data_IF_240861183123
#
_entry.id   IF_240861183123
#
_cell.length_a   1.000
_cell.length_b   1.000
_cell.length_c   1.000
_cell.angle_alpha   90.00
_cell.angle_beta   90.00
_cell.angle_gamma   90.00
#
_symmetry.space_group_name_H-M   'P 1'
#
loop_
_entity.id
_entity.type
_entity.pdbx_description
1 polymer ?
#
# COMPACT_ATOMS: atom_id res chain seq x y z
N UNK A 1 -14.94 1.92 12.41
CA UNK A 1 -13.67 1.23 12.17
C UNK A 1 -12.73 2.36 12.27
N UNK A 2 -11.30 2.35 13.39
CA UNK A 2 -10.63 2.87 14.01
C UNK A 2 -9.45 3.55 12.61
N UNK A 3 -9.46 5.04 12.69
CA UNK A 3 -9.38 5.71 11.84
C UNK A 3 -7.17 5.03 10.92
N UNK A 4 -6.89 4.70 11.47
CA UNK A 4 -5.79 4.25 11.14
C UNK A 4 -5.56 2.68 10.74
N UNK A 5 -6.36 2.35 10.54
CA UNK A 5 -6.96 1.05 9.78
C UNK A 5 -7.71 1.22 8.81
N UNK A 6 -8.84 1.97 8.71
CA UNK A 6 -8.93 2.84 7.32
C UNK A 6 -8.31 3.10 6.68
N UNK A 7 -7.18 3.64 6.95
CA UNK A 7 -5.73 4.26 6.63
C UNK A 7 -4.69 3.22 6.30
N UNK A 8 -4.75 1.89 6.48
CA UNK A 8 -4.14 1.14 6.08
C UNK A 8 -4.59 0.19 5.30
N UNK A 9 -6.62 0.26 4.84
CA UNK A 9 -6.97 -0.76 3.92
C UNK A 9 -6.82 -0.08 2.76
N UNK A 10 -6.88 1.79 2.87
CA UNK A 10 -6.91 2.45 1.93
C UNK A 10 -5.56 2.04 0.97
N UNK A 11 -4.64 2.31 2.02
CA UNK A 11 -3.03 1.94 1.56
C UNK A 11 -2.64 0.63 0.71
N UNK A 12 -3.49 -0.34 1.23
CA UNK A 12 -3.21 -1.53 0.37
C UNK A 12 -4.04 -1.66 -0.27
N UNK A 13 -4.97 -0.99 -0.99
CA UNK A 13 -6.01 -1.23 -2.12
C UNK A 13 -5.08 -0.59 -3.10
N UNK A 14 -4.68 0.94 -2.59
CA UNK A 14 -3.97 1.68 -3.75
C UNK A 14 -2.17 0.86 -4.23
N UNK A 15 -1.93 0.67 -3.23
CA UNK A 15 -0.54 -0.49 -3.00
C UNK A 15 -0.67 -1.57 -4.01
N UNK A 16 -2.29 -2.31 -4.02
CA UNK A 16 -2.13 -3.27 -4.89
C UNK A 16 -2.28 -2.70 -6.78
N UNK A 17 -3.18 -1.85 -6.65
CA UNK A 17 -3.35 -1.45 -8.34
C UNK A 17 -2.04 -0.71 -8.94
N UNK A 18 -1.39 -0.23 -7.83
CA UNK A 18 0.17 0.75 -8.38
C UNK A 18 1.30 -0.69 -8.49
N UNK A 19 1.13 -2.19 -7.98
CA UNK A 19 1.94 -2.74 -7.83
C UNK A 19 1.73 -3.20 -8.86
N UNK A 20 0.34 -3.77 -9.37
CA UNK A 20 -0.10 -4.92 -10.33
C UNK A 20 0.42 -3.75 -11.91
N UNK A 21 0.08 -2.63 -11.83
CA UNK A 21 0.24 -1.51 -13.25
C UNK A 21 1.79 -1.50 -13.11
N UNK A 22 2.87 -1.84 -12.12
CA UNK A 22 4.28 -1.57 -12.22
C UNK A 22 4.65 -3.16 -12.78
N UNK A 23 4.48 -4.05 -12.60
CA UNK A 23 5.00 -5.43 -12.90
C UNK A 23 4.01 -4.86 -14.39
N UNK A 24 3.14 -4.77 -15.01
CA UNK A 24 2.74 -4.81 -16.49
C UNK A 24 3.55 -3.65 -17.29
N UNK A 25 4.06 -2.82 -16.50
CA UNK A 25 4.80 -1.72 -17.44
C UNK A 25 6.08 -2.29 -17.64
N UNK A 26 6.86 -2.54 -16.20
CA UNK A 26 8.00 -3.23 -16.67
C UNK A 26 8.36 -4.66 -17.17
N UNK A 27 7.46 -5.48 -18.07
CA UNK A 27 6.97 -6.20 -18.41
C UNK A 27 8.11 -7.65 -17.71
N UNK A 28 7.56 -7.18 -16.24
CA UNK A 28 8.58 -8.33 -15.23
C UNK A 28 8.05 -9.94 -15.90
N UNK A 29 8.71 -10.71 -16.22
CA UNK A 29 8.14 -11.99 -16.81
C UNK A 29 8.32 -12.93 -16.00
N UNK A 30 8.88 -13.10 -15.12
CA UNK A 30 9.23 -13.68 -13.67
C UNK A 30 8.28 -13.91 -12.51
N UNK A 31 7.51 -14.79 -12.33
CA UNK A 31 6.64 -14.92 -11.33
C UNK A 31 7.05 -14.52 -10.00
N UNK A 32 8.39 -15.04 -9.65
CA UNK A 32 8.98 -14.67 -8.01
C UNK A 32 8.72 -13.30 -8.05
N UNK A 33 9.43 -12.55 -8.57
CA UNK A 33 9.49 -10.90 -9.20
C UNK A 33 8.25 -10.20 -9.03
N UNK A 34 7.57 -10.73 -9.96
CA UNK A 34 6.52 -9.87 -9.79
C UNK A 34 5.70 -9.97 -8.34
N UNK A 35 5.26 -11.28 -7.86
CA UNK A 35 5.07 -11.40 -6.39
C UNK A 35 5.71 -10.34 -5.60
N UNK A 36 7.34 -10.20 -5.57
CA UNK A 36 7.94 -9.63 -4.25
C UNK A 36 7.42 -8.29 -4.59
N UNK A 37 7.65 -7.42 -6.00
CA UNK A 37 7.47 -6.13 -6.45
C UNK A 37 6.13 -5.59 -5.54
N UNK A 38 5.04 -6.35 -6.06
CA UNK A 38 3.71 -6.37 -5.39
C UNK A 38 3.55 -6.48 -3.88
N UNK A 39 3.89 -7.32 -3.38
CA UNK A 39 4.14 -7.17 -2.09
C UNK A 39 4.94 -6.32 -0.87
N UNK A 40 5.98 -6.02 -1.53
CA UNK A 40 6.60 -5.05 -1.69
C UNK A 40 6.05 -3.62 -1.37
N UNK A 41 5.14 -3.07 -2.50
CA UNK A 41 4.38 -1.68 -3.27
C UNK A 41 3.80 -1.72 -1.96
N UNK A 42 2.98 -3.42 -1.90
CA UNK A 42 1.47 -3.06 -0.76
C UNK A 42 1.86 -2.26 0.42
N UNK A 43 3.06 -3.44 1.03
CA UNK A 43 3.38 -2.89 2.75
C UNK A 43 4.31 -1.77 2.80
N UNK A 44 4.32 -0.95 1.56
CA UNK A 44 4.83 0.40 1.76
C UNK A 44 3.71 1.45 1.84
N UNK A 45 2.97 1.02 0.76
CA UNK A 45 1.76 2.27 0.91
C UNK A 45 0.55 1.32 2.13
N UNK A 46 0.66 0.43 2.72
CA UNK A 46 -0.05 -0.09 3.80
C UNK A 46 0.86 0.99 5.12
N UNK A 47 1.63 0.83 4.99
CA UNK A 47 2.93 1.66 6.38
C UNK A 47 2.14 2.82 5.91
N UNK A 48 2.54 3.46 4.61
CA UNK A 48 1.94 5.26 4.47
C UNK A 48 0.51 5.58 4.84
N UNK A 49 -0.68 4.42 4.67
CA UNK A 49 -1.87 4.99 5.26
C UNK A 49 -2.33 4.71 6.46
N UNK A 50 -1.67 3.82 7.18
CA UNK A 50 -1.52 3.36 8.53
C UNK A 50 -0.81 4.97 9.14
N UNK A 51 0.01 5.24 8.74
CA UNK A 51 0.56 6.47 9.19
C UNK A 51 0.00 7.76 9.41
N UNK A 52 -0.59 7.83 7.68
CA UNK A 52 -1.40 9.04 7.56
C UNK A 52 -3.06 9.16 8.51
N UNK A 53 -3.57 7.49 8.35
CA UNK A 53 -4.99 7.05 9.43
C UNK A 53 -4.34 8.00 11.13
N UNK A 54 -3.21 7.53 11.35
CA UNK A 54 -2.81 7.93 12.62
C UNK A 54 -2.83 9.22 12.81
N UNK A 55 -2.18 10.35 12.20
CA UNK A 55 -1.99 11.41 12.12
C UNK A 55 -3.52 12.30 12.18
N UNK A 56 -4.22 12.17 11.22
CA UNK A 56 -5.60 12.37 11.04
C UNK A 56 -6.03 12.23 12.46
N UNK A 57 -6.30 10.66 12.81
CA UNK A 57 -6.93 10.43 14.08
C UNK A 57 -6.72 11.10 15.58
N UNK A 58 -5.19 11.48 15.30
CA UNK A 58 -4.61 12.34 16.66
C UNK A 58 -5.63 13.35 17.23
N UNK A 59 -6.32 14.12 18.23
CA UNK A 59 -6.83 15.21 18.51
C UNK A 59 -5.58 16.25 18.00
N UNK A 60 -6.08 17.56 17.09
CA UNK A 60 -5.01 18.36 17.18
C UNK A 60 -5.24 19.22 18.66
N UNK A 61 -4.37 19.39 19.21
CA UNK A 61 -4.21 20.21 20.12
C UNK A 61 -4.37 21.11 20.35
#
# INVERSE_FOLDING_TARGET
MSKPIMGAVLGLAIGLTIGLWGTYYFGIVDWLSRVCVIASVMLVFQLLGTTIGATIGKPSA
#
